data_IF_629652021758
#
_entry.id   IF_629652021758
#
_cell.length_a   1.000
_cell.length_b   1.000
_cell.length_c   1.000
_cell.angle_alpha   90.00
_cell.angle_beta   90.00
_cell.angle_gamma   90.00
#
_symmetry.space_group_name_H-M   'P 1'
#
loop_
_entity.id
_entity.type
_entity.pdbx_description
1 polymer ?
#
# COMPACT_ATOMS: atom_id res chain seq x y z
N UNK A 1 8.94 -1.57 66.18
CA UNK A 1 8.12 -1.49 65.09
C UNK A 1 7.49 -0.89 64.44
N UNK A 2 7.01 0.18 64.18
CA UNK A 2 6.06 1.26 62.95
C UNK A 2 7.02 2.21 62.79
N UNK A 3 8.02 2.37 63.17
CA UNK A 3 9.45 3.62 62.88
C UNK A 3 9.80 3.03 61.42
N UNK A 4 10.44 1.52 61.49
CA UNK A 4 11.17 0.94 60.26
C UNK A 4 9.88 0.92 59.04
N UNK A 5 8.54 0.63 59.08
CA UNK A 5 7.68 0.53 58.15
C UNK A 5 7.54 1.97 57.86
N UNK A 6 7.39 2.91 58.09
CA UNK A 6 6.98 4.64 57.72
C UNK A 6 8.41 4.88 57.26
N UNK A 7 9.62 4.38 57.25
CA UNK A 7 10.44 4.78 56.44
C UNK A 7 10.77 4.23 54.51
N UNK A 8 9.95 2.78 54.91
CA UNK A 8 10.07 2.28 53.62
C UNK A 8 8.82 2.70 52.52
N UNK A 9 8.19 3.66 53.33
CA UNK A 9 6.73 3.93 52.05
C UNK A 9 6.71 4.71 51.20
N UNK A 10 7.85 5.90 51.50
CA UNK A 10 8.29 6.66 50.31
C UNK A 10 8.84 6.36 49.58
N UNK A 11 9.57 5.07 49.85
CA UNK A 11 10.25 4.13 48.75
C UNK A 11 9.80 3.77 47.58
N UNK A 12 8.49 2.70 48.20
CA UNK A 12 7.57 2.25 47.65
C UNK A 12 6.84 2.87 46.85
N UNK A 13 6.03 3.97 47.28
CA UNK A 13 5.84 5.31 46.61
C UNK A 13 6.32 5.80 45.36
N UNK A 14 7.86 6.00 45.53
CA UNK A 14 8.20 6.13 44.42
C UNK A 14 8.82 5.33 43.30
N UNK A 15 8.61 4.03 43.67
CA UNK A 15 9.21 3.29 42.78
C UNK A 15 7.15 3.09 42.00
N UNK A 16 6.45 2.53 42.93
CA UNK A 16 4.97 2.32 41.49
C UNK A 16 4.98 3.60 40.75
N UNK A 17 4.91 5.09 41.03
CA UNK A 17 5.15 6.34 40.41
C UNK A 17 5.87 6.12 39.37
N UNK A 18 7.18 5.68 39.25
CA UNK A 18 7.93 5.00 38.35
C UNK A 18 6.99 3.96 37.11
N UNK A 19 6.77 3.35 38.01
CA UNK A 19 6.12 2.14 36.67
C UNK A 19 5.24 2.67 36.43
N UNK A 20 4.19 3.27 37.13
CA UNK A 20 2.84 4.23 36.64
C UNK A 20 3.23 4.93 35.43
N UNK A 21 4.23 5.62 35.40
CA UNK A 21 4.60 6.60 34.22
C UNK A 21 5.54 5.53 33.12
N UNK A 22 6.27 4.69 33.17
CA UNK A 22 6.44 3.80 32.38
C UNK A 22 5.35 3.13 31.40
N UNK A 23 4.63 2.53 32.64
CA UNK A 23 3.33 1.88 31.85
C UNK A 23 2.49 3.28 30.90
N UNK A 24 2.36 4.26 31.42
CA UNK A 24 1.57 5.32 30.66
C UNK A 24 2.44 5.86 29.14
N UNK A 25 3.43 5.91 29.62
CA UNK A 25 4.53 6.31 28.38
C UNK A 25 4.44 4.73 27.45
N UNK A 26 4.56 3.33 27.41
CA UNK A 26 4.30 2.47 26.76
C UNK A 26 3.38 2.64 26.56
N UNK A 27 2.22 2.53 26.87
CA UNK A 27 0.42 2.94 26.01
C UNK A 27 0.54 3.83 25.48
N UNK A 28 1.40 5.02 25.64
CA UNK A 28 1.34 6.25 24.31
C UNK A 28 2.24 5.89 23.55
N UNK A 29 3.35 5.00 23.28
CA UNK A 29 3.91 5.13 21.84
C UNK A 29 3.47 3.63 21.26
N UNK A 30 2.35 2.64 22.23
CA UNK A 30 1.76 1.47 21.79
C UNK A 30 0.68 2.19 20.84
N UNK A 31 0.16 3.82 21.43
CA UNK A 31 -1.11 3.83 20.32
C UNK A 31 -1.02 4.76 19.24
N UNK A 32 0.52 5.35 19.37
CA UNK A 32 0.76 6.12 18.37
C UNK A 32 1.30 5.48 17.13
N UNK A 33 2.12 3.87 17.54
CA UNK A 33 2.62 2.79 16.18
C UNK A 33 1.18 2.49 15.82
N UNK A 34 0.41 2.73 16.52
CA UNK A 34 -1.01 1.71 16.00
C UNK A 34 -1.82 2.36 15.11
N UNK A 35 -1.72 3.79 15.27
CA UNK A 35 -2.36 4.95 14.79
C UNK A 35 -1.41 4.71 13.31
N UNK A 36 0.13 5.04 13.38
CA UNK A 36 0.59 5.26 12.49
C UNK A 36 0.51 3.76 11.27
N UNK A 37 0.39 3.14 11.62
CA UNK A 37 -0.12 1.24 11.15
C UNK A 37 -1.44 1.34 10.48
N UNK A 38 -2.18 2.01 11.09
CA UNK A 38 -3.80 2.15 10.34
C UNK A 38 -3.41 3.12 9.49
N UNK A 39 -2.59 4.24 9.27
CA UNK A 39 -3.12 5.34 8.42
C UNK A 39 -2.06 4.57 7.03
N UNK A 40 -1.03 3.37 7.62
CA UNK A 40 -0.60 3.07 6.29
C UNK A 40 -1.61 1.70 5.59
N UNK A 41 -1.99 1.48 6.61
CA UNK A 41 -3.06 0.45 5.66
C UNK A 41 -4.13 1.32 5.27
N UNK A 42 -4.77 2.24 5.38
CA UNK A 42 -5.60 2.80 4.57
C UNK A 42 -5.26 3.31 3.47
N UNK A 43 -3.99 3.75 3.30
CA UNK A 43 -3.31 3.89 1.99
C UNK A 43 -3.06 2.97 1.08
N UNK A 44 -2.78 1.53 1.12
CA UNK A 44 -2.37 0.78 0.86
C UNK A 44 -3.59 0.12 0.01
N UNK A 45 -2.80 -0.73 -0.90
CA UNK A 45 -4.50 -1.21 -2.01
C UNK A 45 -4.60 -2.65 -1.14
N UNK A 46 -6.31 -2.61 -0.65
CA UNK A 46 -6.84 -3.80 0.19
C UNK A 46 -6.12 -4.69 -0.78
N UNK A 47 -5.83 -6.04 1.02
CA UNK A 47 -5.53 -7.27 0.65
C UNK A 47 -6.97 -8.14 -0.75
N UNK A 48 -8.34 -7.91 -0.61
CA UNK A 48 -9.10 -7.95 -1.40
C UNK A 48 -8.84 -7.40 -3.18
N UNK A 49 -8.32 -6.57 -2.77
CA UNK A 49 -8.20 -5.47 -4.18
C UNK A 49 -6.80 -6.19 -4.99
N UNK A 50 -5.86 -6.82 -4.11
CA UNK A 50 -4.75 -7.21 -4.85
C UNK A 50 -5.21 -8.94 -5.27
N UNK A 51 -5.57 -9.90 -4.43
CA UNK A 51 -6.11 -10.93 -4.61
C UNK A 51 -6.92 -10.81 -6.35
N UNK A 52 -8.08 -10.05 -6.38
CA UNK A 52 -8.75 -9.31 -7.78
C UNK A 52 -7.20 -9.09 -8.69
N UNK A 53 -6.50 -8.65 -8.66
CA UNK A 53 -5.77 -7.96 -9.73
C UNK A 53 -4.83 -8.96 -9.98
N UNK A 54 -4.56 -9.97 -8.81
CA UNK A 54 -3.94 -11.19 -9.22
C UNK A 54 -4.30 -12.25 -10.17
N UNK A 55 -5.36 -12.43 -9.94
CA UNK A 55 -6.92 -13.13 -10.35
C UNK A 55 -6.44 -12.76 -11.74
N UNK A 56 -6.81 -11.14 -11.91
CA UNK A 56 -6.91 -10.43 -13.52
C UNK A 56 -5.60 -10.73 -13.98
N UNK A 57 -4.37 -10.97 -13.54
CA UNK A 57 -3.20 -11.21 -14.24
C UNK A 57 -3.15 -12.16 -14.48
N UNK A 58 -3.20 -13.88 -13.96
CA UNK A 58 -3.57 -14.88 -14.13
C UNK A 58 -4.05 -14.86 -15.70
N UNK A 59 -5.33 -14.33 -15.89
CA UNK A 59 -5.96 -14.77 -17.29
C UNK A 59 -4.93 -13.86 -18.43
N UNK A 60 -4.27 -13.07 -18.23
CA UNK A 60 -3.30 -12.60 -19.61
C UNK A 60 -2.23 -13.32 -19.20
N UNK A 61 -1.51 -13.71 -18.33
CA UNK A 61 -0.25 -14.84 -17.77
C UNK A 61 -0.50 -16.34 -17.26
N UNK A 62 -1.40 -17.00 -18.32
CA UNK A 62 -1.57 -18.31 -17.97
C UNK A 62 -0.15 -19.03 -17.36
N UNK A 63 0.57 -19.23 -18.10
CA UNK A 63 1.68 -19.72 -17.76
C UNK A 63 2.40 -19.49 -16.30
N UNK A 64 2.14 -18.45 -15.97
CA UNK A 64 2.76 -17.83 -14.45
C UNK A 64 4.28 -17.49 -14.68
N UNK A 65 4.30 -16.52 -16.24
CA UNK A 65 6.03 -15.99 -16.11
C UNK A 65 6.34 -14.83 -15.16
N UNK A 66 5.07 -14.28 -14.78
CA UNK A 66 4.98 -13.37 -14.43
C UNK A 66 5.34 -11.56 -15.08
N UNK A 67 4.93 -12.05 -16.79
CA UNK A 67 5.26 -10.98 -17.84
C UNK A 67 3.81 -11.01 -19.06
N UNK A 68 3.47 -9.32 -19.12
CA UNK A 68 2.56 -9.79 -19.90
C UNK A 68 2.43 -9.09 -21.03
N UNK A 69 2.44 -8.88 -22.08
CA UNK A 69 2.60 -8.15 -23.34
C UNK A 69 2.06 -6.49 -23.02
N UNK A 70 3.13 -5.79 -23.32
CA UNK A 70 2.66 -4.11 -23.44
C UNK A 70 1.64 -4.05 -24.15
N UNK A 71 1.07 -4.35 -24.80
CA UNK A 71 -0.04 -4.58 -25.90
C UNK A 71 -1.38 -4.75 -25.59
N UNK A 72 -1.22 -5.97 -24.27
CA UNK A 72 -2.39 -6.76 -23.86
C UNK A 72 -3.08 -5.29 -22.60
N UNK A 73 -1.77 -4.70 -22.15
CA UNK A 73 -1.54 -3.91 -20.58
C UNK A 73 -2.51 -2.86 -21.09
N UNK A 74 -3.12 -2.34 -22.24
CA UNK A 74 -4.29 -1.56 -22.04
C UNK A 74 -5.25 -1.84 -21.72
N UNK A 75 -5.84 -3.40 -22.15
CA UNK A 75 -6.95 -3.92 -21.64
C UNK A 75 -6.85 -4.54 -20.64
N UNK A 76 -5.68 -4.65 -20.02
CA UNK A 76 -5.63 -5.38 -18.42
C UNK A 76 -5.98 -3.59 -17.52
N UNK A 77 -5.12 -2.86 -17.88
CA UNK A 77 -5.60 -1.46 -16.71
C UNK A 77 -7.01 -1.21 -16.88
N UNK A 78 -7.54 -1.07 -18.05
CA UNK A 78 -8.82 -0.58 -18.11
C UNK A 78 -9.90 -1.29 -16.85
N UNK A 79 -9.58 -2.73 -17.00
CA UNK A 79 -9.91 -3.51 -16.00
C UNK A 79 -9.44 -3.58 -14.49
N UNK A 80 -8.79 -3.13 -14.14
CA UNK A 80 -7.52 -2.74 -13.15
C UNK A 80 -8.49 -1.45 -12.39
N UNK A 81 -8.44 -0.77 -13.62
CA UNK A 81 -9.37 0.68 -12.98
C UNK A 81 -10.51 0.81 -12.20
N UNK A 82 -11.21 -0.80 -12.83
CA UNK A 82 -12.88 -1.07 -11.82
C UNK A 82 -12.51 -1.43 -10.45
N UNK A 83 -11.43 -2.23 -10.67
CA UNK A 83 -10.87 -2.57 -9.30
C UNK A 83 -10.61 -1.48 -7.94
N UNK A 84 -9.39 -0.89 -9.08
CA UNK A 84 -9.42 0.55 -7.85
C UNK A 84 -10.48 1.91 -8.02
N UNK A 85 -11.62 1.46 -8.47
CA UNK A 85 -12.76 2.50 -8.26
C UNK A 85 -12.88 3.64 -8.94
N UNK A 86 -11.37 3.63 -10.02
CA UNK A 86 -11.42 4.75 -10.84
C UNK A 86 -12.45 4.98 -12.05
N UNK A 87 -13.55 5.75 -12.25
CA UNK A 87 -14.29 6.18 -13.09
C UNK A 87 -13.54 5.59 -14.59
N UNK A 88 -14.00 4.57 -15.46
CA UNK A 88 -13.30 4.49 -16.37
C UNK A 88 -13.83 5.63 -17.55
N UNK A 89 -14.73 6.47 -17.40
CA UNK A 89 -14.93 7.72 -18.39
C UNK A 89 -13.54 8.51 -18.67
N UNK A 90 -12.76 8.76 -17.36
CA UNK A 90 -12.01 9.60 -17.63
C UNK A 90 -10.47 8.72 -18.09
N UNK A 91 -10.36 7.62 -18.09
CA UNK A 91 -9.37 6.95 -18.83
C UNK A 91 -10.17 6.51 -20.38
N UNK A 92 -11.32 6.55 -21.07
CA UNK A 92 -11.76 6.92 -22.45
C UNK A 92 -10.78 7.74 -23.53
N UNK A 93 -10.04 8.80 -22.70
CA UNK A 93 -9.57 10.32 -23.39
C UNK A 93 -7.82 9.53 -23.56
N UNK A 94 -8.09 10.19 -25.03
CA UNK A 94 -6.57 9.89 -25.31
C UNK A 94 -5.35 10.20 -24.31
N UNK A 95 -5.59 11.96 -24.34
CA UNK A 95 -5.33 12.61 -23.22
C UNK A 95 -4.94 12.34 -21.98
N UNK A 96 -5.90 11.74 -21.62
CA UNK A 96 -5.92 10.94 -20.25
C UNK A 96 -5.15 9.44 -20.24
N UNK A 97 -5.61 8.92 -21.13
CA UNK A 97 -4.42 7.59 -21.15
C UNK A 97 -3.33 7.99 -21.22
N UNK A 98 -2.74 9.04 -21.85
CA UNK A 98 -1.23 9.23 -21.95
C UNK A 98 -0.28 9.46 -20.24
N UNK A 99 -1.24 10.52 -20.02
CA UNK A 99 -0.58 10.96 -18.76
C UNK A 99 -1.05 10.10 -17.40
N UNK A 100 -1.62 9.12 -17.59
CA UNK A 100 -2.17 7.79 -16.50
C UNK A 100 -1.11 7.16 -17.08
N UNK A 101 -0.29 6.12 -18.17
CA UNK A 101 0.97 5.80 -18.48
C UNK A 101 1.59 5.94 -17.64
N UNK A 102 2.09 7.97 -18.06
CA UNK A 102 2.96 8.61 -17.68
C UNK A 102 3.70 8.72 -16.07
N UNK A 103 2.43 8.48 -15.64
CA UNK A 103 2.57 8.54 -14.04
C UNK A 103 2.77 7.08 -13.30
N UNK A 104 2.25 5.85 -14.41
CA UNK A 104 2.69 4.90 -13.65
C UNK A 104 3.97 4.52 -14.13
N UNK A 105 5.23 5.32 -14.74
CA UNK A 105 6.82 5.13 -15.02
C UNK A 105 6.94 3.52 -14.67
N UNK A 106 5.90 2.38 -15.83
CA UNK A 106 6.44 1.59 -15.61
C UNK A 106 7.71 1.15 -16.88
N UNK A 107 8.64 0.21 -15.92
CA UNK A 107 9.67 -0.07 -16.56
C UNK A 107 9.31 -1.29 -17.73
N UNK A 108 9.67 -0.94 -19.09
CA UNK A 108 8.96 -1.91 -20.02
C UNK A 108 10.53 -2.70 -20.12
N UNK A 109 10.31 -3.99 -20.32
CA UNK A 109 11.20 -5.54 -20.20
C UNK A 109 11.19 -5.55 -22.05
N UNK A 110 12.68 -5.81 -22.53
CA UNK A 110 12.50 -6.74 -23.42
C UNK A 110 12.47 -8.39 -24.01
N UNK A 111 11.93 -8.73 -24.63
CA UNK A 111 11.83 -10.70 -24.40
C UNK A 111 12.95 -10.77 -25.01
N UNK A 112 13.59 -11.59 -24.37
CA UNK A 112 15.21 -12.58 -24.17
C UNK A 112 14.96 -13.18 -25.53
N UNK A 113 13.94 -14.14 -25.83
CA UNK A 113 13.40 -14.69 -27.07
C UNK A 113 13.38 -13.72 -28.70
N UNK A 114 12.18 -12.82 -28.18
CA UNK A 114 11.78 -12.33 -29.49
C UNK A 114 11.77 -10.40 -28.93
N UNK A 115 13.36 -10.50 -29.15
CA UNK A 115 13.77 -8.73 -29.40
C UNK A 115 12.60 -7.29 -29.76
N UNK A 116 11.40 -7.87 -30.63
CA UNK A 116 9.94 -7.11 -30.70
C UNK A 116 8.75 -7.24 -29.63
N UNK A 117 9.13 -7.69 -28.98
CA UNK A 117 7.93 -7.63 -27.52
C UNK A 117 8.40 -7.02 -26.60
N UNK A 118 7.77 -6.51 -26.18
CA UNK A 118 7.92 -5.50 -25.05
C UNK A 118 7.20 -5.92 -24.37
N UNK A 119 7.86 -6.36 -22.86
CA UNK A 119 6.35 -7.11 -21.48
C UNK A 119 6.72 -6.38 -20.38
N UNK A 120 5.76 -5.99 -19.66
CA UNK A 120 5.67 -5.86 -18.77
C UNK A 120 5.84 -6.58 -16.84
N UNK A 121 6.45 -6.05 -16.14
CA UNK A 121 6.65 -7.32 -14.81
C UNK A 121 5.41 -6.92 -13.76
N UNK A 122 4.80 -7.73 -13.66
CA UNK A 122 3.50 -7.77 -12.43
C UNK A 122 4.09 -7.45 -11.31
N UNK A 123 5.37 -7.38 -10.46
CA UNK A 123 5.40 -6.53 -9.46
C UNK A 123 5.44 -4.63 -9.60
N UNK A 124 6.38 -4.76 -10.76
CA UNK A 124 6.26 -3.00 -11.05
C UNK A 124 5.13 -2.31 -11.30
N UNK A 125 4.12 -3.52 -12.37
CA UNK A 125 2.91 -2.98 -12.28
C UNK A 125 2.21 -2.89 -10.81
N UNK A 126 2.15 -3.43 -10.03
CA UNK A 126 1.54 -3.91 -8.91
C UNK A 126 2.25 -2.21 -8.40
N UNK A 127 3.51 -2.30 -7.70
CA UNK A 127 3.93 -1.24 -7.11
C UNK A 127 3.74 0.27 -7.62
N UNK A 128 3.39 -0.03 -9.15
CA UNK A 128 3.24 1.68 -9.92
C UNK A 128 1.36 1.88 -9.33
N UNK A 129 0.75 1.16 -9.69
CA UNK A 129 -0.58 0.69 -9.27
C UNK A 129 -1.16 1.21 -8.08
N UNK A 130 -0.51 0.48 -6.77
CA UNK A 130 -0.49 1.01 -5.59
C UNK A 130 -0.18 2.70 -5.14
N UNK A 131 1.13 3.19 -5.83
CA UNK A 131 1.35 4.42 -5.87
C UNK A 131 0.31 5.50 -6.34
N UNK A 132 -0.23 4.84 -7.34
CA UNK A 132 -1.58 6.10 -8.02
C UNK A 132 -2.49 5.89 -6.86
N UNK A 133 -2.99 4.46 -6.61
CA UNK A 133 -3.84 4.64 -5.37
C UNK A 133 -3.95 5.67 -4.03
N UNK A 134 -2.68 5.35 -4.07
CA UNK A 134 -2.52 6.34 -2.59
C UNK A 134 -2.44 7.64 -2.92
N UNK A 135 -1.73 8.10 -4.51
CA UNK A 135 -2.20 9.42 -4.26
C UNK A 135 -3.64 10.03 -5.04
N UNK A 136 -4.63 9.28 -5.53
CA UNK A 136 -5.83 9.35 -5.50
C UNK A 136 -6.38 9.68 -4.65
N UNK A 137 -6.14 8.70 -3.55
CA UNK A 137 -7.34 8.98 -2.35
C UNK A 137 -6.67 10.43 -1.54
N UNK A 138 -5.57 11.00 -1.55
CA UNK A 138 -5.16 12.23 -1.07
C UNK A 138 -5.56 13.31 -1.96
N UNK A 139 -5.82 13.12 -3.07
CA UNK A 139 -5.90 14.30 -3.68
C UNK A 139 -7.78 14.39 -3.75
N UNK A 140 -8.73 13.14 -3.02
CA UNK A 140 -10.29 12.76 -3.06
C UNK A 140 -10.12 13.89 -1.55
N UNK A 141 -9.34 14.02 -0.71
CA UNK A 141 -9.63 14.25 0.89
C UNK A 141 -9.06 15.82 0.92
N UNK A 142 -8.60 16.31 0.10
CA UNK A 142 -8.02 17.67 -0.01
C UNK A 142 -9.58 18.57 -1.06
N UNK A 143 -10.96 17.85 -1.27
CA UNK A 143 -11.76 18.55 -1.46
C UNK A 143 -13.10 18.36 -0.68
#
# INVERSE_FOLDING_TARGET
>A
MAKRVAEHYPFFFSFYLIILLIFNLLVGIMINVSGSLRKHEESSINIYQLDDIKNLWAEYDPKGCGYIDYKVFWLFSSRIALILGVKIKDLLDFETRKRFLKLLNLKIYEDVKNKNIFCLNFHDVVLSLSRIAVLMKFNNVSK
#
